data_IF_939880121246
#
_entry.id   IF_939880121246
#
_cell.length_a   1.000
_cell.length_b   1.000
_cell.length_c   1.000
_cell.angle_alpha   90.00
_cell.angle_beta   90.00
_cell.angle_gamma   90.00
#
_symmetry.space_group_name_H-M   'P 1'
#
loop_
_entity.id
_entity.type
_entity.pdbx_description
1 polymer ?
#
# COMPACT_ATOMS: atom_id res chain seq x y z
N UNK A 1 -14.91 10.99 1.27
CA UNK A 1 -13.92 10.22 1.18
C UNK A 1 -13.17 10.59 2.22
N UNK A 2 -12.61 11.96 2.43
CA UNK A 2 -11.48 12.37 3.42
C UNK A 2 -11.86 11.93 4.91
N UNK A 3 -12.68 11.73 5.65
CA UNK A 3 -12.95 11.28 6.97
C UNK A 3 -12.93 10.31 7.13
N UNK A 4 -13.33 9.31 5.93
CA UNK A 4 -12.70 8.00 6.29
C UNK A 4 -10.96 7.47 6.30
N UNK A 5 -10.51 7.97 5.06
CA UNK A 5 -8.89 7.99 4.99
C UNK A 5 -8.52 8.63 5.90
N UNK A 6 -8.76 9.95 6.54
CA UNK A 6 -7.93 10.35 7.88
C UNK A 6 -8.33 8.75 9.32
N UNK A 7 -9.18 8.42 9.51
CA UNK A 7 -9.95 7.55 10.23
C UNK A 7 -8.57 6.11 9.91
N UNK A 8 -8.60 5.80 8.26
CA UNK A 8 -7.63 4.50 8.51
C UNK A 8 -6.51 4.62 8.37
N UNK A 9 -5.58 6.42 8.06
CA UNK A 9 -4.61 6.50 8.23
C UNK A 9 -4.21 6.41 9.44
N UNK A 10 -4.93 6.91 10.48
CA UNK A 10 -4.99 7.02 12.07
C UNK A 10 -4.43 5.78 12.73
N UNK A 11 -5.41 4.85 12.40
CA UNK A 11 -5.66 2.95 12.51
C UNK A 11 -4.31 2.27 12.06
N UNK A 12 -3.62 2.82 10.77
CA UNK A 12 -2.59 2.07 10.47
C UNK A 12 -1.47 2.76 11.32
N UNK A 13 -1.01 3.95 11.34
CA UNK A 13 -0.51 4.53 12.17
C UNK A 13 0.25 4.57 13.51
N UNK A 14 -1.07 4.07 14.06
CA UNK A 14 -1.22 3.74 15.84
C UNK A 14 -0.51 2.12 15.82
N UNK A 15 -0.58 1.13 14.55
CA UNK A 15 -0.03 0.09 14.51
C UNK A 15 0.67 -0.61 14.07
N UNK A 16 1.74 0.37 13.48
CA UNK A 16 2.45 0.39 12.39
C UNK A 16 3.51 1.52 12.57
N UNK A 17 4.83 0.98 12.24
CA UNK A 17 5.97 2.16 11.96
C UNK A 17 5.57 2.92 10.93
N UNK A 18 4.62 2.60 10.16
CA UNK A 18 4.27 3.93 8.92
C UNK A 18 4.09 5.06 9.30
N UNK A 19 4.84 5.74 8.49
CA UNK A 19 4.44 7.34 8.66
C UNK A 19 3.55 7.83 7.22
N UNK A 20 2.17 8.11 7.05
CA UNK A 20 1.89 8.47 6.32
C UNK A 20 2.16 10.10 5.42
N UNK A 21 2.08 10.02 4.46
CA UNK A 21 2.97 10.99 3.49
C UNK A 21 1.77 11.75 2.22
N UNK A 22 0.80 10.62 2.05
CA UNK A 22 -0.03 10.97 0.86
C UNK A 22 -1.38 10.06 0.47
N UNK A 23 -2.33 10.74 -0.01
CA UNK A 23 -3.21 9.97 -0.24
C UNK A 23 -3.75 10.17 -2.11
N UNK A 24 -4.41 9.51 -2.88
CA UNK A 24 -4.73 10.27 -4.07
C UNK A 24 -5.74 9.58 -4.67
N UNK A 25 -6.50 9.85 -5.06
CA UNK A 25 -8.15 9.85 -5.15
C UNK A 25 -8.21 10.26 -7.07
N UNK A 26 -9.04 9.13 -7.16
CA UNK A 26 -9.11 8.90 -8.84
C UNK A 26 -10.94 9.06 -9.49
N UNK A 27 -11.53 9.70 -9.77
CA UNK A 27 -12.95 9.71 -10.30
C UNK A 27 -12.89 11.00 -11.22
N UNK A 28 -14.18 11.45 -10.84
CA UNK A 28 -15.56 12.21 -11.84
C UNK A 28 -15.74 13.10 -10.66
N UNK A 29 -16.44 13.73 -10.85
CA UNK A 29 -17.30 14.92 -9.62
C UNK A 29 -18.10 14.46 -9.07
N UNK A 30 -18.38 13.02 -9.18
CA UNK A 30 -19.71 12.46 -8.73
C UNK A 30 -19.42 11.53 -7.95
N UNK A 31 -18.32 10.70 -8.63
CA UNK A 31 -17.97 8.72 -8.57
C UNK A 31 -16.44 9.20 -8.20
N UNK A 32 -15.83 7.98 -7.43
CA UNK A 32 -14.44 7.70 -6.99
C UNK A 32 -14.38 6.65 -7.83
N UNK A 33 -13.46 6.17 -8.42
CA UNK A 33 -12.91 5.27 -9.06
C UNK A 33 -11.55 3.92 -8.37
N UNK A 34 -11.25 4.98 -7.55
CA UNK A 34 -9.64 4.23 -6.74
C UNK A 34 -9.11 5.43 -6.29
N UNK A 35 -8.74 4.92 -4.81
CA UNK A 35 -8.40 5.31 -3.99
C UNK A 35 -6.33 5.01 -3.26
N UNK A 36 -5.70 5.45 -2.86
CA UNK A 36 -4.02 5.21 -2.96
C UNK A 36 -3.98 5.80 -1.51
N UNK A 37 -3.06 5.53 -1.35
CA UNK A 37 -2.64 5.99 0.22
C UNK A 37 -0.51 5.79 0.48
N UNK A 38 -0.04 6.52 0.67
CA UNK A 38 1.17 6.10 0.60
C UNK A 38 2.15 6.93 1.84
N UNK A 39 3.02 5.87 2.66
CA UNK A 39 3.62 5.72 3.38
C UNK A 39 5.02 5.91 3.38
N UNK A 40 5.67 6.71 4.65
CA UNK A 40 7.30 5.98 4.19
C UNK A 40 7.52 5.37 5.86
N UNK A 41 8.71 4.53 5.84
CA UNK A 41 9.21 4.11 7.26
C UNK A 41 10.80 3.97 7.08
N UNK A 42 11.11 4.02 8.25
CA UNK A 42 12.21 4.14 8.62
C UNK A 42 13.25 3.16 8.81
N UNK A 43 12.92 2.15 8.05
CA UNK A 43 14.00 0.68 8.48
C UNK A 43 14.00 0.19 7.06
N UNK A 44 14.35 -0.65 6.99
CA UNK A 44 14.54 -1.51 5.95
C UNK A 44 13.70 -2.71 6.40
N UNK A 45 12.89 -3.57 5.33
CA UNK A 45 11.52 -4.01 5.26
C UNK A 45 12.42 -5.10 4.78
N UNK A 46 12.33 -6.63 4.89
CA UNK A 46 12.09 -7.73 4.30
C UNK A 46 11.11 -7.70 3.15
N UNK A 47 11.50 -9.04 2.01
CA UNK A 47 10.09 -8.98 1.25
C UNK A 47 8.45 -9.28 2.21
N UNK A 48 9.45 -10.05 2.83
CA UNK A 48 8.04 -10.47 3.90
C UNK A 48 7.33 -9.53 4.85
N UNK A 49 7.75 -8.99 5.77
CA UNK A 49 7.69 -7.92 5.80
C UNK A 49 6.62 -6.82 5.05
N UNK A 50 7.61 -6.23 4.26
CA UNK A 50 7.11 -5.78 3.36
C UNK A 50 5.67 -5.90 2.41
N UNK A 51 5.43 -6.98 2.31
CA UNK A 51 4.39 -8.25 1.94
C UNK A 51 2.91 -7.56 2.59
N UNK A 52 3.19 -8.25 4.14
CA UNK A 52 2.28 -8.45 5.36
C UNK A 52 1.91 -6.65 5.21
N UNK A 53 2.65 -6.02 5.28
CA UNK A 53 2.44 -4.69 5.59
C UNK A 53 1.10 -3.96 3.96
N UNK A 54 1.75 -4.34 3.44
CA UNK A 54 1.11 -4.24 2.30
C UNK A 54 -0.76 -4.13 2.19
N UNK A 55 -0.57 -5.65 2.38
CA UNK A 55 -2.09 -7.06 2.32
C UNK A 55 -2.86 -6.13 3.83
N UNK A 56 -2.05 -5.63 4.81
CA UNK A 56 -2.49 -4.98 5.90
C UNK A 56 -3.35 -4.12 5.99
N UNK A 57 -2.58 -2.96 5.55
CA UNK A 57 -3.02 -1.71 5.03
C UNK A 57 -4.30 -1.54 3.80
N UNK A 58 -4.10 -2.24 2.88
CA UNK A 58 -4.72 -2.47 1.67
C UNK A 58 -6.21 -3.01 2.30
N UNK A 59 -6.55 -4.26 3.23
CA UNK A 59 -7.65 -4.68 3.76
C UNK A 59 -8.05 -3.38 4.84
N UNK A 60 -7.32 -2.97 5.40
CA UNK A 60 -7.97 -1.96 6.42
C UNK A 60 -8.49 -0.63 5.37
N UNK A 61 -7.78 -0.13 4.59
CA UNK A 61 -8.56 0.92 3.61
C UNK A 61 -9.79 0.16 2.86
N UNK A 62 -9.50 -1.02 2.21
CA UNK A 62 -11.20 -1.18 1.44
C UNK A 62 -12.32 -1.71 2.80
N UNK A 63 -12.14 -2.07 3.74
CA UNK A 63 -12.60 -2.43 4.69
C UNK A 63 -13.72 -1.18 5.26
N UNK A 64 -12.65 -0.22 5.39
CA UNK A 64 -12.82 1.47 6.19
C UNK A 64 -14.30 1.98 5.02
N UNK A 65 -13.39 1.68 3.70
CA UNK A 65 -14.49 2.51 2.73
C UNK A 65 -15.49 2.16 2.29
N UNK A 66 -15.79 0.11 2.04
CA UNK A 66 -16.91 -0.64 2.13
C UNK A 66 -17.95 -0.64 3.39
N UNK A 67 -17.34 -0.63 4.09
CA UNK A 67 -18.40 -0.30 5.93
C UNK A 67 -18.67 1.15 5.36
N UNK A 68 -18.96 2.29 4.92
CA UNK A 68 -18.86 3.52 4.96
C UNK A 68 -20.28 3.55 3.90
N UNK A 69 -21.31 3.29 4.52
CA UNK A 69 -22.94 3.08 3.51
C UNK A 69 -23.08 4.78 3.27
N UNK A 70 -22.21 5.90 3.31
CA UNK A 70 -22.41 7.07 3.00
C UNK A 70 -21.86 7.09 1.79
N UNK A 71 -20.68 6.39 1.84
CA UNK A 71 -19.74 6.81 0.81
C UNK A 71 -20.20 6.00 -0.46
N UNK A 72 -20.93 4.48 -0.36
CA UNK A 72 -21.36 3.40 -1.10
C UNK A 72 -21.53 4.09 -2.45
N UNK A 73 -22.91 5.30 -2.17
CA UNK A 73 -23.63 5.63 -3.42
C UNK A 73 -22.50 6.34 -5.25
N UNK A 74 -21.24 6.66 -4.07
CA UNK A 74 -20.35 7.75 -5.10
C UNK A 74 -19.00 6.19 -5.56
N UNK A 75 -19.44 5.06 -5.14
CA UNK A 75 -18.08 4.20 -5.49
C UNK A 75 -18.55 3.79 -6.80
N UNK A 76 -17.50 3.74 -7.79
CA UNK A 76 -17.71 2.80 -9.13
C UNK A 76 -16.53 2.36 -9.58
N UNK A 77 -16.59 0.58 -9.10
CA UNK A 77 -17.78 0.00 -9.05
C UNK A 77 -18.25 0.13 -7.66
N UNK A 78 -19.13 -0.20 -7.42
CA UNK A 78 -19.75 -0.91 -5.62
C UNK A 78 -19.97 -1.56 -5.38
N UNK A 79 -19.52 -2.65 -4.16
CA UNK A 79 -18.28 -2.40 -3.62
C UNK A 79 -17.36 -1.83 -4.45
N UNK A 80 -16.05 -1.48 -3.64
CA UNK A 80 -14.64 -1.50 -4.06
C UNK A 80 -14.26 -2.93 -3.83
N UNK A 81 -13.14 -2.96 -4.76
CA UNK A 81 -12.34 -4.26 -4.77
C UNK A 81 -11.04 -4.13 -4.54
N UNK A 82 -10.17 -5.17 -4.50
CA UNK A 82 -8.72 -5.13 -4.19
C UNK A 82 -7.95 -4.51 -5.27
N UNK A 83 -8.62 -3.97 -6.65
CA UNK A 83 -8.45 -3.29 -7.82
C UNK A 83 -8.36 -2.00 -7.81
N UNK A 84 -9.57 -1.41 -6.98
CA UNK A 84 -10.00 0.02 -6.41
C UNK A 84 -8.86 0.65 -5.69
N UNK A 85 -7.68 -0.18 -4.71
CA UNK A 85 -7.29 0.26 -3.52
C UNK A 85 -5.49 0.14 -3.87
N UNK A 86 -5.16 1.02 -3.55
CA UNK A 86 -3.57 1.03 -4.06
C UNK A 86 -2.69 1.82 -2.70
N UNK A 87 -1.64 0.32 -2.19
CA UNK A 87 -0.79 1.01 -1.21
C UNK A 87 0.65 1.00 -1.92
N UNK A 88 1.37 2.22 -1.68
CA UNK A 88 3.08 2.30 -1.24
C UNK A 88 4.03 2.51 -0.29
N UNK A 89 4.66 2.08 -0.06
CA UNK A 89 5.55 2.28 1.13
C UNK A 89 6.54 2.13 0.50
N UNK A 90 6.91 3.50 0.93
CA UNK A 90 8.80 3.43 0.76
C UNK A 90 9.97 3.48 2.12
N UNK A 91 10.43 2.63 1.84
CA UNK A 91 11.42 2.17 2.98
C UNK A 91 12.93 3.04 2.56
N UNK A 92 13.42 3.74 4.29
CA UNK A 92 14.47 4.38 4.20
C UNK A 92 15.20 3.36 5.10
N UNK A 93 16.50 3.60 5.11
CA UNK A 93 17.21 3.79 6.39
C UNK A 93 16.83 4.56 7.75
N UNK A 94 17.18 4.19 9.13
CA UNK A 94 16.73 4.39 10.11
C UNK A 94 17.11 6.43 10.01
N UNK A 95 18.45 6.33 9.53
CA UNK A 95 18.74 7.61 9.34
C UNK A 95 18.43 8.42 8.32
N UNK A 96 17.29 8.33 7.82
CA UNK A 96 16.36 8.93 6.19
C UNK A 96 17.25 8.59 5.04
N UNK A 97 18.41 8.08 5.26
CA UNK A 97 19.23 8.04 3.53
C UNK A 97 18.14 6.81 2.94
N UNK A 98 17.84 7.00 1.63
CA UNK A 98 17.34 5.89 0.37
C UNK A 98 18.30 4.39 0.51
N UNK A 99 17.32 3.57 0.39
CA UNK A 99 17.03 2.49 0.25
C UNK A 99 17.98 2.16 -1.18
N UNK A 100 18.90 1.06 -1.26
CA UNK A 100 19.64 1.12 -2.61
C UNK A 100 19.71 -0.76 -2.43
N UNK A 101 19.60 -1.32 -3.76
CA UNK A 101 20.21 -2.87 -4.63
C UNK A 101 21.32 -3.33 -3.10
N UNK A 102 21.33 -4.46 -2.60
CA UNK A 102 20.19 -5.25 -2.54
C UNK A 102 18.89 -5.20 -2.21
N UNK A 103 18.47 -3.88 -1.28
CA UNK A 103 17.80 -3.76 -0.06
C UNK A 103 16.42 -3.27 -1.14
N UNK A 104 15.64 -3.46 -0.60
CA UNK A 104 13.94 -3.35 -1.25
C UNK A 104 13.97 -1.69 -0.48
N UNK A 105 13.70 -0.97 -1.80
CA UNK A 105 13.51 0.17 -1.65
C UNK A 105 11.79 0.73 -1.57
N UNK A 106 11.00 0.02 -2.68
CA UNK A 106 9.56 0.46 -2.95
C UNK A 106 8.82 -1.11 -2.37
N UNK A 107 7.67 -0.59 -1.66
CA UNK A 107 7.02 -1.81 -2.32
C UNK A 107 5.53 -1.15 -2.03
N UNK A 108 4.66 -1.64 -3.28
CA UNK A 108 3.28 -1.30 -3.54
C UNK A 108 2.54 -2.66 -3.97
N UNK A 109 1.24 -2.23 -3.71
CA UNK A 109 0.25 -3.19 -3.91
C UNK A 109 -0.57 -2.29 -4.75
N UNK A 110 -0.92 -2.75 -5.92
CA UNK A 110 -1.52 -2.17 -7.12
C UNK A 110 -1.87 -3.01 -8.08
N UNK A 111 -3.12 -2.86 -8.60
CA UNK A 111 -3.75 -3.22 -9.79
C UNK A 111 -3.55 -5.00 -9.62
N UNK A 112 -3.92 -5.17 -8.47
CA UNK A 112 -4.13 -6.74 -7.88
C UNK A 112 -2.66 -7.17 -7.69
N UNK A 113 -1.77 -6.55 -8.46
CA UNK A 113 -0.32 -7.07 -7.67
C UNK A 113 0.43 -6.70 -7.40
N UNK A 114 1.28 -7.37 -6.19
CA UNK A 114 2.27 -7.13 -5.31
C UNK A 114 3.60 -6.48 -6.10
N UNK A 115 4.64 -5.29 -5.48
CA UNK A 115 5.30 -5.30 -6.48
C UNK A 115 6.65 -4.70 -5.16
N UNK A 116 7.94 -5.42 -5.83
CA UNK A 116 9.02 -4.72 -4.76
C UNK A 116 10.00 -4.63 -5.99
N UNK A 117 10.72 -3.03 -5.94
CA UNK A 117 11.24 -2.44 -6.66
C UNK A 117 12.44 -2.05 -5.59
N UNK A 118 13.48 -2.32 -6.63
CA UNK A 118 14.93 -1.86 -5.87
C UNK A 118 15.27 -0.36 -6.66
N UNK A 119 16.10 0.59 -6.26
CA UNK A 119 16.84 1.50 -6.93
C UNK A 119 18.33 1.05 -6.70
N UNK A 120 19.16 1.91 -7.80
CA UNK A 120 20.61 2.04 -7.94
C UNK A 120 20.80 3.40 -7.40
N UNK A 121 22.04 3.56 -6.82
CA UNK A 121 22.91 5.21 -6.85
C UNK A 121 22.82 5.96 -8.44
N UNK A 122 22.38 6.96 -8.55
CA UNK A 122 22.77 7.59 -9.62
C UNK A 122 21.67 7.47 -10.83
N UNK A 123 20.59 6.84 -11.13
CA UNK A 123 19.58 6.00 -11.56
C UNK A 123 18.60 7.25 -11.53
N UNK A 124 18.34 7.96 -13.00
CA UNK A 124 17.60 9.19 -13.37
C UNK A 124 16.19 8.91 -12.98
N UNK A 125 16.22 7.75 -14.14
CA UNK A 125 14.14 7.23 -14.10
C UNK A 125 14.51 5.37 -14.05
N UNK A 126 13.39 5.09 -13.47
CA UNK A 126 13.09 3.42 -13.00
C UNK A 126 13.63 2.82 -12.56
N UNK A 127 12.99 1.50 -12.17
CA UNK A 127 13.96 0.69 -10.82
C UNK A 127 15.08 -0.06 -11.52
N UNK A 128 15.72 -0.67 -10.82
CA UNK A 128 16.74 -1.20 -10.74
C UNK A 128 16.70 -2.63 -10.88
N UNK A 129 15.83 -3.34 -10.15
CA UNK A 129 15.06 -4.62 -10.29
C UNK A 129 13.55 -4.09 -10.16
N UNK A 130 12.51 -4.82 -10.76
CA UNK A 130 11.10 -4.99 -9.95
C UNK A 130 10.68 -6.81 -9.92
N UNK A 131 10.39 -7.46 -8.74
CA UNK A 131 9.71 -8.22 -8.64
C UNK A 131 8.50 -8.20 -8.39
N UNK A 132 7.72 -8.69 -8.78
CA UNK A 132 5.75 -8.97 -8.73
C UNK A 132 5.55 -9.91 -8.42
N UNK A 133 4.43 -10.41 -7.83
CA UNK A 133 3.69 -11.35 -7.46
C UNK A 133 2.42 -11.20 -7.55
N UNK A 134 1.41 -11.99 -7.37
CA UNK A 134 -0.57 -12.11 -7.53
C UNK A 134 -0.63 -11.38 -6.35
N UNK A 135 -1.71 -10.66 -6.06
CA UNK A 135 -2.46 -10.18 -4.31
C UNK A 135 -2.94 -11.59 -3.76
N UNK A 136 -3.49 -12.64 -4.75
CA UNK A 136 -3.70 -13.48 -4.21
C UNK A 136 -3.08 -14.69 -3.19
N UNK A 137 -1.95 -14.72 -4.43
CA UNK A 137 -0.54 -15.88 -4.03
C UNK A 137 0.34 -14.89 -2.59
N UNK A 138 0.25 -13.69 -3.03
CA UNK A 138 0.50 -13.12 -1.51
C UNK A 138 0.30 -12.97 -0.02
N UNK A 139 -1.63 -13.05 -0.71
CA UNK A 139 -2.10 -13.41 0.50
C UNK A 139 -2.02 -14.76 0.89
N UNK A 140 -1.99 -15.65 0.37
CA UNK A 140 -1.99 -16.98 0.94
C UNK A 140 -0.85 -17.15 1.65
N UNK A 141 0.43 -16.80 1.24
CA UNK A 141 1.91 -16.55 1.57
C UNK A 141 1.96 -16.01 3.36
N UNK A 142 0.85 -14.73 3.40
CA UNK A 142 1.21 -14.20 4.33
C UNK A 142 -0.11 -14.96 5.01
N UNK A 143 -1.22 -15.41 5.15
CA UNK A 143 -1.74 -16.59 5.32
C UNK A 143 -1.48 -17.72 6.07
N UNK A 144 -0.16 -18.42 5.41
CA UNK A 144 0.61 -19.38 6.20
C UNK A 144 1.22 -19.43 7.25
N UNK A 145 2.10 -17.87 6.82
CA UNK A 145 3.15 -17.86 7.85
C UNK A 145 2.48 -17.14 9.73
N UNK A 146 1.13 -17.01 9.54
CA UNK A 146 0.21 -16.87 10.58
C UNK A 146 -0.18 -18.40 11.25
N UNK A 147 -0.23 -19.53 10.58
CA UNK A 147 -0.82 -20.59 11.28
C UNK A 147 0.39 -21.40 11.01
N UNK A 148 1.38 -21.29 11.66
CA UNK A 148 2.66 -22.45 11.37
C UNK A 148 2.31 -23.67 11.41
#
# INVERSE_FOLDING_TARGET
MHKTINHVVKTIQNRSQLHFIGFGESGNKTHYYKVSLSFNIFRVLTKDEGRKLLITCKEELLSAINLNTKLLPYLQPSPFTQANVEIFIFSYHPDGKSTYYPEIGVFSAWNGIIKFETDAPGMKAGFFTEETESYEDALEIVHSQLNP
#
